data_IF_696655703330
#
_entry.id   IF_696655703330
#
_cell.length_a   1.000
_cell.length_b   1.000
_cell.length_c   1.000
_cell.angle_alpha   90.00
_cell.angle_beta   90.00
_cell.angle_gamma   90.00
#
_symmetry.space_group_name_H-M   'P 1'
#
loop_
_entity.id
_entity.type
_entity.pdbx_description
1 polymer ?
#
# COMPACT_ATOMS: atom_id res chain seq x y z
N UNK A 1 11.91 -5.58 -8.73
CA UNK A 1 10.54 -5.65 -8.47
C UNK A 1 9.30 -4.13 -8.06
N UNK A 2 10.21 -3.68 -7.34
CA UNK A 2 9.31 -1.92 -7.09
C UNK A 2 9.17 -0.61 -8.54
N UNK A 3 10.32 -1.63 -9.80
CA UNK A 3 10.08 -1.07 -10.43
C UNK A 3 9.30 -1.28 -11.37
N UNK A 4 8.60 -2.73 -11.49
CA UNK A 4 7.95 -3.15 -12.65
C UNK A 4 6.16 -2.53 -11.86
N UNK A 5 6.19 -2.30 -10.74
CA UNK A 5 4.97 -1.84 -9.92
C UNK A 5 5.51 0.18 -10.62
N UNK A 6 6.09 0.57 -11.48
CA UNK A 6 6.62 2.01 -12.09
C UNK A 6 6.93 2.74 -10.64
N UNK A 7 7.73 2.26 -10.00
CA UNK A 7 8.11 2.97 -8.40
C UNK A 7 9.59 3.29 -8.78
N UNK A 8 10.26 4.61 -9.04
CA UNK A 8 11.51 4.85 -9.57
C UNK A 8 11.88 5.50 -8.43
N UNK A 9 11.31 5.55 -7.07
CA UNK A 9 12.30 5.75 -5.62
C UNK A 9 11.29 5.51 -4.49
N UNK A 10 11.54 4.71 -3.63
CA UNK A 10 11.04 4.57 -2.42
C UNK A 10 11.86 5.54 -0.89
N UNK A 11 10.54 6.27 -0.15
CA UNK A 11 11.69 6.30 0.92
C UNK A 11 10.97 6.01 2.02
N UNK A 12 12.15 5.44 3.52
CA UNK A 12 11.17 4.48 4.03
C UNK A 12 11.94 5.45 5.63
N UNK A 13 10.39 5.59 6.02
CA UNK A 13 10.66 6.07 7.57
C UNK A 13 10.44 5.01 8.79
N UNK A 14 11.46 5.05 9.35
CA UNK A 14 11.38 4.16 10.84
C UNK A 14 10.93 5.08 12.32
N UNK A 15 9.69 5.08 12.72
CA UNK A 15 9.34 5.72 13.78
C UNK A 15 9.13 4.49 15.01
N UNK A 16 10.27 4.05 15.90
CA UNK A 16 10.60 3.56 17.74
C UNK A 16 8.26 4.40 18.26
N UNK A 17 8.45 3.16 18.60
CA UNK A 17 7.45 4.11 19.71
C UNK A 17 7.24 2.75 20.78
N UNK A 18 6.60 3.06 22.13
CA UNK A 18 6.45 2.34 23.19
C UNK A 18 5.70 0.98 23.03
N UNK A 19 4.73 1.49 22.51
CA UNK A 19 3.78 0.10 21.84
C UNK A 19 4.07 -0.66 21.07
N UNK A 20 4.57 -0.14 19.82
CA UNK A 20 5.10 -0.59 18.73
C UNK A 20 6.03 0.40 17.63
N UNK A 21 6.68 -0.32 16.76
CA UNK A 21 7.53 0.44 16.00
C UNK A 21 6.71 0.76 14.50
N UNK A 22 6.61 1.93 13.89
CA UNK A 22 6.15 2.19 12.96
C UNK A 22 6.45 2.41 12.10
N UNK A 23 6.33 1.75 10.67
CA UNK A 23 7.15 1.95 9.05
C UNK A 23 5.92 2.83 8.35
N UNK A 24 6.43 3.68 7.46
CA UNK A 24 5.90 4.47 6.29
C UNK A 24 6.59 4.23 5.36
N UNK A 25 6.35 3.92 4.20
CA UNK A 25 7.50 3.82 2.64
C UNK A 25 6.19 4.67 1.70
N UNK A 26 7.00 5.69 1.14
CA UNK A 26 6.73 6.45 0.24
C UNK A 26 7.27 6.22 -1.05
N UNK A 27 6.10 5.61 -1.94
CA UNK A 27 7.06 5.72 -3.50
C UNK A 27 6.59 6.78 -4.49
N UNK A 28 7.41 6.81 -5.40
CA UNK A 28 7.54 8.29 -5.97
C UNK A 28 7.64 7.60 -7.49
N UNK A 29 7.17 8.32 -8.87
CA UNK A 29 7.34 7.89 -10.05
C UNK A 29 5.81 6.67 -10.14
N UNK A 30 5.04 6.49 -9.58
CA UNK A 30 3.64 5.47 -9.17
C UNK A 30 2.56 6.56 -9.08
N UNK A 31 1.49 5.74 -10.46
CA UNK A 31 0.38 6.33 -9.70
C UNK A 31 -0.01 5.82 -8.97
N UNK A 32 -0.79 5.79 -8.10
CA UNK A 32 -1.59 5.85 -6.94
C UNK A 32 -2.22 4.48 -7.00
N UNK A 33 -3.34 4.65 -7.92
CA UNK A 33 -4.33 3.57 -8.42
C UNK A 33 -3.82 2.34 -9.05
N UNK A 34 -3.12 2.60 -9.77
CA UNK A 34 -1.77 1.79 -10.68
C UNK A 34 -1.13 0.84 -9.49
N UNK A 35 -0.45 2.03 -8.54
CA UNK A 35 0.11 1.08 -7.74
C UNK A 35 -1.01 -0.27 -6.85
N UNK A 36 -1.92 0.20 -6.52
CA UNK A 36 -2.82 -0.70 -5.47
C UNK A 36 -3.36 -1.51 -6.35
N UNK A 37 -3.49 -1.48 -7.55
CA UNK A 37 -3.62 -2.58 -8.66
C UNK A 37 -2.91 -3.54 -8.99
N UNK A 38 -1.44 -2.65 -9.32
CA UNK A 38 -0.08 -3.49 -9.03
C UNK A 38 -0.04 -4.36 -8.01
N UNK A 39 -0.31 -3.94 -7.20
CA UNK A 39 -0.06 -4.60 -5.56
C UNK A 39 -1.26 -5.54 -5.40
N UNK A 40 -2.49 -5.61 -5.68
CA UNK A 40 -3.47 -6.74 -6.16
C UNK A 40 -3.01 -7.63 -6.84
N UNK A 41 -2.20 -7.63 -8.18
CA UNK A 41 -2.19 -8.60 -8.78
C UNK A 41 -0.62 -9.47 -8.11
N UNK A 42 -0.01 -9.03 -7.76
CA UNK A 42 0.85 -9.04 -6.92
C UNK A 42 0.81 -10.16 -5.75
N UNK A 43 -0.04 -10.07 -5.29
CA UNK A 43 -0.73 -10.48 -4.02
C UNK A 43 -1.09 -11.66 -4.51
N UNK A 44 -2.09 -11.52 -6.00
CA UNK A 44 -2.90 -12.59 -6.38
C UNK A 44 -2.08 -13.95 -7.37
N UNK A 45 -1.13 -13.24 -7.48
CA UNK A 45 0.15 -14.04 -8.98
C UNK A 45 1.99 -13.76 -8.33
N UNK A 46 1.89 -13.86 -7.17
CA UNK A 46 3.29 -14.19 -7.04
C UNK A 46 4.42 -14.98 -8.08
N UNK A 47 4.94 -14.07 -8.75
CA UNK A 47 5.55 -14.66 -10.16
C UNK A 47 7.16 -15.21 -9.30
N UNK A 48 7.66 -14.69 -8.47
CA UNK A 48 8.85 -15.06 -8.02
C UNK A 48 9.07 -16.04 -6.87
N UNK A 49 10.25 -16.21 -5.91
CA UNK A 49 10.45 -16.74 -4.87
C UNK A 49 10.23 -15.61 -3.76
N UNK A 50 10.90 -14.54 -4.48
CA UNK A 50 10.35 -13.23 -3.33
C UNK A 50 9.65 -12.58 -3.12
N UNK A 51 8.69 -12.38 -4.45
CA UNK A 51 7.44 -12.09 -4.09
C UNK A 51 6.49 -13.00 -3.43
N UNK A 52 6.82 -14.45 -3.39
CA UNK A 52 6.20 -15.60 -2.54
C UNK A 52 6.34 -14.99 -1.12
N UNK A 53 7.32 -14.54 -0.73
CA UNK A 53 7.87 -14.27 0.40
C UNK A 53 7.52 -13.06 0.98
N UNK A 54 7.14 -11.97 0.06
CA UNK A 54 6.46 -10.43 0.65
C UNK A 54 5.62 -10.99 0.87
N UNK A 55 3.89 -12.13 -0.08
CA UNK A 55 3.03 -12.40 0.28
C UNK A 55 2.90 -12.64 1.55
N UNK A 56 3.51 -13.87 2.19
CA UNK A 56 3.09 -15.10 2.90
C UNK A 56 3.59 -14.30 4.26
N UNK A 57 4.64 -13.54 4.19
CA UNK A 57 5.32 -13.31 5.42
C UNK A 57 5.14 -11.58 5.57
N UNK A 58 5.55 -11.00 5.07
CA UNK A 58 5.47 -9.53 5.01
C UNK A 58 4.15 -8.73 5.28
N UNK A 59 3.34 -9.04 4.44
CA UNK A 59 1.71 -8.77 3.76
C UNK A 59 1.05 -8.98 5.19
N UNK A 60 1.41 -10.52 5.21
CA UNK A 60 0.37 -11.39 6.54
C UNK A 60 0.91 -10.83 8.01
N UNK A 61 2.31 -11.44 7.93
CA UNK A 61 2.32 -11.39 9.48
C UNK A 61 3.70 -10.49 9.82
N UNK A 62 3.48 -9.54 8.92
CA UNK A 62 4.25 -8.19 9.54
C UNK A 62 3.03 -6.91 9.46
N UNK A 63 2.34 -6.80 8.30
CA UNK A 63 1.44 -5.93 8.30
C UNK A 63 0.08 -6.41 8.82
N UNK A 64 -0.15 -8.14 9.34
CA UNK A 64 -1.35 -8.23 10.10
C UNK A 64 -2.75 -8.12 8.32
N UNK A 65 -2.19 -8.30 7.46
CA UNK A 65 -3.29 -8.18 6.72
C UNK A 65 -3.47 -9.66 6.10
N UNK A 66 -5.04 -10.27 6.24
CA UNK A 66 -5.08 -11.45 5.65
C UNK A 66 -5.38 -11.36 4.10
N UNK A 67 -4.71 -11.44 3.38
CA UNK A 67 -4.89 -11.71 2.08
C UNK A 67 -5.83 -12.49 1.14
N UNK A 68 -6.13 -13.54 2.33
CA UNK A 68 -7.73 -14.02 1.49
C UNK A 68 -8.79 -13.63 2.30
N UNK A 69 -8.70 -13.00 3.00
CA UNK A 69 -10.01 -12.25 3.59
C UNK A 69 -10.79 -12.19 1.99
N UNK A 70 -12.10 -12.02 2.02
CA UNK A 70 -13.09 -11.38 1.15
C UNK A 70 -12.81 -9.68 1.25
N UNK A 71 -12.79 -9.51 -0.17
CA UNK A 71 -12.59 -8.32 -0.07
C UNK A 71 -13.22 -7.08 0.52
N UNK A 72 -12.64 -5.87 1.12
CA UNK A 72 -13.44 -5.07 1.85
C UNK A 72 -14.89 -4.70 0.81
N UNK A 73 -16.18 -4.22 1.70
CA UNK A 73 -17.09 -3.74 0.89
C UNK A 73 -17.26 -2.63 0.58
N UNK A 74 -17.26 -2.53 -0.90
CA UNK A 74 -16.94 -1.77 -1.55
C UNK A 74 -17.24 -0.26 -1.22
N UNK A 75 -16.52 1.08 -0.76
CA UNK A 75 -16.15 2.03 -0.52
C UNK A 75 -17.34 2.86 -1.69
N UNK A 76 -18.62 3.66 -1.17
CA UNK A 76 -18.82 4.39 -2.01
C UNK A 76 -18.69 5.96 -2.01
N UNK A 77 -18.12 7.02 -2.71
CA UNK A 77 -18.07 7.94 -2.17
C UNK A 77 -19.51 8.79 -2.27
N UNK A 78 -19.82 8.84 -1.40
CA UNK A 78 -21.31 9.88 -1.28
C UNK A 78 -21.43 11.28 -1.75
N UNK A 79 -19.93 11.76 -1.53
CA UNK A 79 -20.09 13.17 -1.72
C UNK A 79 -18.35 13.99 -1.78
N UNK A 80 -17.92 15.04 -2.43
CA UNK A 80 -17.12 15.64 -2.21
C UNK A 80 -17.56 16.87 -1.62
N UNK A 81 -16.61 17.42 -0.35
CA UNK A 81 -16.97 19.00 -0.32
C UNK A 81 -15.42 19.43 -0.40
N UNK A 82 -15.75 20.47 -1.81
CA UNK A 82 -14.32 21.41 -1.82
C UNK A 82 -14.90 22.94 -1.11
N UNK A 83 -13.91 23.07 0.20
CA UNK A 83 -13.77 24.02 0.52
C UNK A 83 -13.10 25.29 -0.10
N UNK A 84 -13.02 26.59 -0.06
CA UNK A 84 -12.35 27.87 -0.50
C UNK A 84 -11.62 28.35 1.18
N UNK A 85 -10.68 29.06 0.99
CA UNK A 85 -10.45 30.25 2.03
C UNK A 85 -11.04 31.17 1.56
N UNK A 86 -11.87 32.13 2.03
CA UNK A 86 -12.09 33.58 2.05
C UNK A 86 -10.54 34.63 2.32
N UNK A 87 -9.76 35.07 1.69
CA UNK A 87 -9.00 35.69 2.10
C UNK A 87 -9.40 37.07 2.87
N UNK A 88 -8.96 37.30 3.77
CA UNK A 88 -9.92 38.30 4.63
C UNK A 88 -8.76 39.48 4.18
#
# INVERSE_FOLDING_TARGET
MLERLGVTREHIFHQKAPAADVMVLVWEGVDQEQAAEGMGELIKKPQSEHERYLVSHVVRELHGIDPTAAPPPQIEKIATVETQRVAT
#
